data_IF_019354673696
#
_entry.id   IF_019354673696
#
_cell.length_a   1.000
_cell.length_b   1.000
_cell.length_c   1.000
_cell.angle_alpha   90.00
_cell.angle_beta   90.00
_cell.angle_gamma   90.00
#
_symmetry.space_group_name_H-M   'P 1'
#
loop_
_entity.id
_entity.type
_entity.pdbx_description
1 polymer ?
#
# COMPACT_ATOMS: atom_id res chain seq x y z
N UNK A 1 11.36 -14.68 -37.50
CA UNK A 1 10.10 -14.91 -37.71
C UNK A 1 9.62 -15.35 -36.03
N UNK A 2 9.76 -14.68 -34.93
CA UNK A 2 8.79 -14.91 -33.88
C UNK A 2 8.07 -15.17 -33.51
N UNK A 3 7.48 -16.63 -33.04
CA UNK A 3 6.28 -16.83 -33.00
C UNK A 3 5.84 -16.31 -31.87
N UNK A 4 4.14 -15.57 -31.26
CA UNK A 4 4.12 -16.01 -30.14
C UNK A 4 3.47 -16.95 -29.27
N UNK A 5 5.13 -17.05 -28.75
CA UNK A 5 4.76 -18.16 -27.69
C UNK A 5 3.68 -18.35 -26.78
N UNK A 6 2.60 -19.06 -26.49
CA UNK A 6 1.79 -19.04 -25.81
C UNK A 6 2.04 -18.73 -24.16
N UNK A 7 2.06 -17.34 -23.75
CA UNK A 7 2.54 -16.91 -22.28
C UNK A 7 1.71 -17.84 -21.01
N UNK A 8 0.94 -18.24 -21.61
CA UNK A 8 -0.05 -19.15 -20.43
C UNK A 8 0.87 -20.73 -19.98
N UNK A 9 1.24 -21.38 -21.75
CA UNK A 9 1.38 -23.10 -21.05
C UNK A 9 3.30 -23.17 -20.28
N UNK A 10 3.91 -21.91 -20.64
CA UNK A 10 5.25 -21.68 -20.21
C UNK A 10 5.09 -21.26 -18.65
N UNK A 11 4.45 -20.64 -17.92
CA UNK A 11 3.98 -20.29 -16.60
C UNK A 11 3.43 -21.34 -16.08
N UNK A 12 2.59 -21.95 -16.66
CA UNK A 12 2.29 -23.31 -15.78
C UNK A 12 3.20 -23.96 -15.79
N UNK A 13 4.03 -24.54 -16.86
CA UNK A 13 4.94 -25.42 -16.79
C UNK A 13 6.48 -25.04 -15.65
N UNK A 14 6.42 -24.07 -15.84
CA UNK A 14 7.26 -23.59 -14.68
C UNK A 14 7.13 -23.59 -12.93
N UNK A 15 5.60 -23.35 -12.66
CA UNK A 15 5.43 -23.55 -11.72
C UNK A 15 5.07 -24.77 -11.30
N UNK A 16 5.08 -26.17 -11.81
CA UNK A 16 5.09 -27.38 -11.63
C UNK A 16 6.67 -27.67 -11.29
N UNK A 17 7.23 -27.33 -12.36
CA UNK A 17 9.25 -27.65 -11.74
C UNK A 17 9.19 -26.62 -10.67
N UNK A 18 9.35 -25.63 -10.14
CA UNK A 18 9.25 -24.60 -9.27
C UNK A 18 8.55 -25.93 -7.83
N UNK A 19 8.02 -26.16 -8.31
CA UNK A 19 7.11 -27.50 -6.87
C UNK A 19 7.68 -28.21 -6.79
N UNK A 20 8.95 -28.28 -7.51
CA UNK A 20 9.39 -30.23 -7.59
C UNK A 20 11.15 -29.71 -7.06
N UNK A 21 10.95 -28.43 -6.70
CA UNK A 21 12.80 -27.78 -6.74
C UNK A 21 13.43 -28.90 -5.19
N UNK A 22 14.22 -29.34 -5.38
CA UNK A 22 14.88 -29.80 -4.36
C UNK A 22 15.96 -29.23 -3.65
N UNK A 23 16.88 -28.94 -2.21
CA UNK A 23 18.08 -28.51 -1.90
C UNK A 23 18.82 -28.36 -2.69
N UNK A 24 19.54 -29.70 -3.46
CA UNK A 24 20.63 -29.90 -4.11
C UNK A 24 20.44 -28.83 -5.28
N UNK A 25 18.88 -28.49 -5.82
CA UNK A 25 19.30 -27.80 -7.04
C UNK A 25 19.87 -25.95 -6.79
N UNK A 26 19.47 -25.65 -5.74
CA UNK A 26 19.87 -24.59 -4.79
C UNK A 26 21.93 -24.19 -4.84
N UNK A 27 21.92 -25.91 -4.57
CA UNK A 27 24.03 -25.81 -4.73
C UNK A 27 23.99 -26.12 -6.19
N UNK A 28 23.38 -26.41 -7.09
CA UNK A 28 23.99 -26.30 -8.03
C UNK A 28 23.58 -24.91 -9.46
N UNK A 29 22.68 -24.16 -8.56
CA UNK A 29 22.77 -22.91 -9.14
C UNK A 29 23.94 -21.85 -8.41
N UNK A 30 24.53 -22.35 -7.48
CA UNK A 30 25.21 -21.55 -6.71
C UNK A 30 25.41 -21.21 -5.26
N UNK A 31 24.40 -21.71 -4.68
CA UNK A 31 24.20 -21.63 -2.95
C UNK A 31 25.73 -22.13 -2.68
N UNK A 32 26.06 -21.46 -1.21
CA UNK A 32 26.51 -22.38 -0.61
C UNK A 32 26.07 -23.60 0.41
N UNK A 33 26.46 -24.76 0.55
CA UNK A 33 26.04 -26.09 1.01
C UNK A 33 25.37 -25.83 2.39
N UNK A 34 26.44 -24.73 3.10
CA UNK A 34 25.98 -24.61 4.61
C UNK A 34 25.33 -23.92 4.76
N UNK A 35 24.50 -22.65 3.34
CA UNK A 35 23.37 -22.19 4.08
C UNK A 35 22.28 -23.01 3.90
N UNK A 36 21.82 -23.70 2.70
CA UNK A 36 21.17 -24.19 2.51
C UNK A 36 20.97 -25.68 3.25
N UNK A 37 21.43 -26.16 4.31
CA UNK A 37 21.76 -26.90 5.06
C UNK A 37 21.21 -25.95 7.07
N UNK A 38 21.01 -24.49 6.52
CA UNK A 38 20.45 -23.99 8.03
C UNK A 38 19.33 -23.43 7.54
N UNK A 39 18.97 -23.48 6.39
CA UNK A 39 17.01 -23.06 5.71
C UNK A 39 17.05 -24.92 5.76
N UNK A 40 15.67 -25.26 6.42
CA UNK A 40 15.49 -26.51 6.23
C UNK A 40 13.50 -26.33 5.68
N UNK A 41 13.56 -24.99 4.91
CA UNK A 41 11.58 -24.88 4.33
C UNK A 41 12.01 -24.28 2.83
N UNK A 42 11.80 -24.84 2.16
CA UNK A 42 11.86 -23.90 0.78
C UNK A 42 10.21 -24.41 0.99
N UNK A 43 9.59 -22.80 -0.29
CA UNK A 43 8.86 -22.15 -0.50
C UNK A 43 8.36 -21.61 -1.72
N UNK A 44 7.80 -22.05 -2.68
CA UNK A 44 7.51 -21.12 -3.84
C UNK A 44 6.42 -20.30 -3.55
N UNK A 45 6.27 -18.85 -4.55
CA UNK A 45 5.64 -18.59 -4.81
C UNK A 45 4.63 -18.45 -6.08
N UNK A 46 3.76 -18.43 -6.11
CA UNK A 46 2.95 -18.12 -7.38
C UNK A 46 2.77 -16.35 -7.69
N UNK A 47 3.07 -16.47 -9.10
CA UNK A 47 2.66 -14.80 -10.07
C UNK A 47 1.58 -14.28 -9.27
N UNK A 48 1.25 -13.05 -8.71
CA UNK A 48 0.00 -12.62 -8.58
C UNK A 48 -0.66 -12.57 -9.63
N UNK A 49 -2.15 -12.85 -9.70
CA UNK A 49 -3.38 -12.53 -10.78
C UNK A 49 -3.40 -11.10 -10.15
N UNK A 50 -4.88 -10.36 -10.96
CA UNK A 50 -5.18 -8.80 -11.13
C UNK A 50 -6.26 -9.07 -9.59
N UNK A 51 -6.86 -10.59 -9.56
CA UNK A 51 -7.64 -10.56 -7.97
C UNK A 51 -7.19 -10.75 -7.02
N UNK A 52 -5.62 -11.13 -6.99
CA UNK A 52 -4.99 -11.15 -5.68
C UNK A 52 -4.32 -9.90 -5.52
N UNK A 53 -3.95 -9.25 -6.41
CA UNK A 53 -3.75 -7.85 -6.36
C UNK A 53 -4.57 -6.49 -5.83
N UNK A 54 -5.66 -6.76 -6.24
CA UNK A 54 -7.45 -6.24 -5.89
C UNK A 54 -7.14 -6.63 -3.98
N UNK A 55 -7.38 -7.84 -4.07
CA UNK A 55 -7.52 -8.60 -2.58
C UNK A 55 -6.42 -7.64 -1.59
N UNK A 56 -4.73 -7.88 -2.29
CA UNK A 56 -4.53 -7.01 -1.44
C UNK A 56 -4.15 -5.86 -0.82
N UNK A 57 -5.19 -4.93 -1.78
CA UNK A 57 -5.40 -3.53 -1.82
C UNK A 57 -6.64 -3.19 -0.65
N UNK A 58 -7.86 -4.69 -0.60
CA UNK A 58 -8.48 -4.29 0.10
C UNK A 58 -8.59 -4.86 1.71
N UNK A 59 -8.13 -6.10 1.34
CA UNK A 59 -8.47 -7.33 2.84
C UNK A 59 -7.89 -6.96 3.66
N UNK A 60 -6.26 -6.95 3.80
CA UNK A 60 -5.49 -6.76 4.95
C UNK A 60 -5.50 -5.63 6.22
N UNK A 61 -5.31 -5.75 7.36
CA UNK A 61 -5.69 -5.09 8.22
C UNK A 61 -5.53 -3.76 8.15
N UNK A 62 -4.39 -3.60 7.67
CA UNK A 62 -3.30 -2.83 7.03
C UNK A 62 -3.23 -2.30 5.50
N UNK A 63 -4.04 -2.67 5.23
CA UNK A 63 -4.01 -2.52 3.47
C UNK A 63 -3.89 -1.29 3.13
N UNK A 64 -3.18 -0.83 1.91
CA UNK A 64 -3.01 0.39 1.32
C UNK A 64 -3.99 1.27 1.11
N UNK A 65 -5.15 0.94 0.97
CA UNK A 65 -6.59 1.98 0.63
C UNK A 65 -6.85 2.33 2.20
N UNK A 66 -6.57 1.61 3.18
CA UNK A 66 -7.14 1.91 4.74
C UNK A 66 -5.74 3.23 5.71
N UNK A 67 -4.35 2.52 4.63
CA UNK A 67 -3.46 3.22 5.17
C UNK A 67 -3.60 4.99 4.53
N UNK A 68 -4.00 5.24 3.28
CA UNK A 68 -4.38 6.66 2.95
C UNK A 68 -5.99 6.76 3.31
N UNK A 69 -6.84 6.13 3.64
CA UNK A 69 -8.02 6.85 3.98
C UNK A 69 -7.83 7.29 5.80
N UNK A 70 -6.79 6.56 6.67
CA UNK A 70 -6.65 6.98 7.70
C UNK A 70 -5.57 8.32 7.72
N UNK A 71 -4.65 8.60 6.56
CA UNK A 71 -4.04 9.34 6.32
C UNK A 71 -4.93 10.92 6.16
N UNK A 72 -5.53 10.51 4.99
CA UNK A 72 -7.01 11.77 5.22
C UNK A 72 -7.99 12.19 6.36
N UNK A 73 -8.48 11.19 6.86
CA UNK A 73 -9.39 11.28 8.20
C UNK A 73 -8.48 12.05 9.28
N UNK A 74 -6.91 12.28 9.18
CA UNK A 74 -6.07 13.01 10.32
C UNK A 74 -6.54 14.43 9.83
N UNK A 75 -6.45 14.85 8.31
CA UNK A 75 -6.85 15.87 8.14
C UNK A 75 -8.23 16.26 7.70
N UNK A 76 -9.44 15.68 7.86
CA UNK A 76 -10.57 15.89 8.36
C UNK A 76 -11.41 15.21 6.99
N UNK A 77 -10.46 14.92 6.30
CA UNK A 77 -11.50 14.44 4.41
C UNK A 77 -11.56 12.98 4.52
N UNK A 78 -12.66 12.46 4.03
CA UNK A 78 -13.15 11.00 3.74
C UNK A 78 -12.18 10.64 2.36
N UNK A 79 -11.82 9.59 2.39
CA UNK A 79 -11.36 9.55 0.88
C UNK A 79 -11.57 8.71 0.14
N UNK A 80 -11.91 7.95 -0.97
CA UNK A 80 -12.91 6.66 -1.16
C UNK A 80 -12.22 6.34 -2.52
N UNK A 81 -11.98 4.97 -2.81
CA UNK A 81 -11.83 4.30 -3.65
C UNK A 81 -13.19 4.12 -4.43
N UNK A 82 -13.02 4.23 -5.88
CA UNK A 82 -13.85 3.13 -6.31
C UNK A 82 -13.15 1.64 -7.03
N UNK A 83 -14.40 0.80 -7.40
CA UNK A 83 -13.66 -0.30 -7.35
C UNK A 83 -13.00 -0.26 -8.81
N UNK A 84 -13.05 -0.11 -9.69
CA UNK A 84 -12.70 0.41 -10.87
C UNK A 84 -11.44 1.00 -11.03
N UNK A 85 -11.14 1.85 -10.20
CA UNK A 85 -10.13 2.35 -9.69
C UNK A 85 -9.22 1.84 -9.35
N UNK A 86 -9.26 0.96 -8.56
CA UNK A 86 -8.37 -0.40 -7.35
C UNK A 86 -8.29 -1.45 -8.90
N UNK A 87 -9.16 -1.85 -9.69
CA UNK A 87 -8.85 -3.00 -10.88
C UNK A 87 -8.18 -2.37 -11.74
N UNK A 88 -7.84 -0.65 -11.90
CA UNK A 88 -6.93 0.20 -12.89
C UNK A 88 -5.39 0.11 -12.45
N UNK A 89 -5.21 0.09 -11.00
CA UNK A 89 -4.26 0.14 -10.13
C UNK A 89 -3.66 -1.10 -10.30
N UNK A 90 -3.98 -2.22 -9.98
CA UNK A 90 -3.70 -3.86 -10.19
C UNK A 90 -3.39 -4.00 -11.69
N UNK A 91 -4.36 -3.84 -12.41
CA UNK A 91 -3.85 -3.94 -13.98
C UNK A 91 -2.46 -3.11 -14.39
N UNK A 92 -2.28 -1.62 -13.74
CA UNK A 92 -0.89 -1.01 -14.15
C UNK A 92 0.26 -1.80 -13.77
N UNK A 93 -0.35 -2.44 -12.59
CA UNK A 93 1.20 -3.32 -11.45
C UNK A 93 1.24 -4.22 -12.44
N UNK A 94 0.56 -4.76 -12.84
CA UNK A 94 0.94 -5.92 -13.70
C UNK A 94 1.68 -5.69 -14.98
N UNK A 95 1.06 -5.20 -15.90
CA UNK A 95 1.49 -4.31 -17.28
C UNK A 95 3.18 -3.91 -16.83
N UNK A 96 3.43 -3.07 -15.92
CA UNK A 96 4.60 -2.63 -15.41
C UNK A 96 5.59 -4.06 -14.76
N UNK A 97 5.20 -5.14 -14.67
CA UNK A 97 5.91 -6.31 -13.80
C UNK A 97 6.17 -5.95 -12.95
N UNK A 98 5.50 -4.98 -11.76
CA UNK A 98 6.39 -4.62 -10.33
C UNK A 98 5.33 -5.45 -9.48
N UNK A 99 4.39 -6.08 -9.82
CA UNK A 99 3.47 -6.89 -8.67
C UNK A 99 2.93 -6.23 -7.67
N UNK A 100 3.10 -6.48 -6.24
CA UNK A 100 2.55 -5.63 -5.16
C UNK A 100 3.26 -4.83 -4.97
N UNK A 101 4.62 -4.68 -5.36
CA UNK A 101 5.46 -3.20 -5.00
C UNK A 101 4.66 -2.24 -5.75
N UNK A 102 4.58 -2.40 -6.96
CA UNK A 102 4.11 -1.54 -8.31
C UNK A 102 2.77 -0.56 -7.50
N UNK A 103 1.90 -1.27 -6.36
CA UNK A 103 0.72 -1.36 -6.05
C UNK A 103 1.08 0.30 -5.50
N UNK A 104 1.55 0.67 -4.55
CA UNK A 104 2.10 1.71 -3.68
C UNK A 104 2.25 2.62 -4.68
N UNK A 105 3.60 2.71 -5.41
CA UNK A 105 3.67 3.86 -6.37
C UNK A 105 2.75 4.38 -7.38
N UNK A 106 2.40 3.52 -7.94
CA UNK A 106 0.88 3.75 -8.73
C UNK A 106 -0.40 4.60 -7.64
N UNK A 107 -0.83 4.21 -6.84
CA UNK A 107 -1.65 4.65 -5.58
C UNK A 107 -0.79 6.64 -5.37
N UNK A 108 0.63 6.22 -4.97
CA UNK A 108 0.89 7.41 -4.91
C UNK A 108 0.93 8.43 -5.56
N UNK A 109 1.46 8.12 -6.87
CA UNK A 109 0.81 9.19 -8.06
C UNK A 109 -0.06 9.53 -7.86
N UNK A 110 -1.23 8.86 -7.72
CA UNK A 110 -2.58 9.51 -8.38
C UNK A 110 -2.89 9.77 -7.00
N UNK A 111 -2.75 10.16 -5.84
CA UNK A 111 -2.91 10.99 -5.01
C UNK A 111 -2.34 12.25 -4.92
N UNK A 112 -0.98 12.17 -4.97
CA UNK A 112 -0.06 13.11 -4.90
C UNK A 112 -0.10 14.67 -4.80
N UNK A 113 -1.08 14.99 -5.55
CA UNK A 113 -1.72 16.54 -5.92
C UNK A 113 -2.75 16.49 -4.83
N UNK A 114 -3.88 15.43 -4.46
CA UNK A 114 -4.53 15.98 -3.64
C UNK A 114 -3.51 16.29 -2.08
N UNK A 115 -2.83 15.37 -1.94
CA UNK A 115 -2.02 15.15 -0.49
C UNK A 115 -1.73 16.57 -0.36
N UNK A 116 -1.15 17.12 -1.45
CA UNK A 116 -0.46 19.10 -1.31
C UNK A 116 -1.78 19.76 -1.84
N UNK A 117 -3.14 19.60 -2.22
CA UNK A 117 -4.22 20.42 -2.01
C UNK A 117 -4.85 20.58 -0.78
N UNK A 118 -5.55 19.47 -0.19
CA UNK A 118 -5.99 19.03 0.88
C UNK A 118 -5.48 19.84 2.18
N UNK A 119 -4.11 19.71 3.03
CA UNK A 119 -3.83 20.75 4.02
C UNK A 119 -3.99 21.98 3.67
N UNK A 120 -3.96 22.55 2.31
CA UNK A 120 -4.51 23.98 2.48
C UNK A 120 -5.70 24.55 2.15
N UNK A 121 -6.65 23.61 2.04
CA UNK A 121 -8.00 23.59 1.25
C UNK A 121 -8.82 22.91 2.47
N UNK A 122 -9.17 24.17 3.44
CA UNK A 122 -10.25 23.57 4.76
C UNK A 122 -11.90 23.56 4.29
N UNK A 123 -12.18 23.42 3.28
CA UNK A 123 -13.28 23.19 2.68
C UNK A 123 -13.55 22.07 2.13
N UNK A 124 -12.71 21.35 1.85
CA UNK A 124 -12.77 19.70 1.40
C UNK A 124 -13.33 18.64 2.71
N UNK A 125 -14.11 17.96 2.20
CA UNK A 125 -14.92 16.96 3.01
C UNK A 125 -14.64 15.81 2.57
N UNK A 126 -15.13 15.52 1.49
CA UNK A 126 -14.49 13.89 0.65
C UNK A 126 -14.13 13.86 -0.58
N UNK A 127 -13.15 13.03 -0.60
CA UNK A 127 -12.71 13.18 -1.83
C UNK A 127 -12.90 11.51 -2.38
N UNK A 128 -13.32 11.40 -3.86
CA UNK A 128 -13.57 10.15 -4.49
C UNK A 128 -12.36 9.95 -5.41
N UNK A 129 -11.50 9.08 -5.72
CA UNK A 129 -10.73 8.49 -6.55
C UNK A 129 -11.38 7.33 -7.40
N UNK A 130 -11.50 8.01 -8.68
CA UNK A 130 -12.13 7.38 -10.36
C UNK A 130 -11.59 6.82 -10.64
N UNK A 131 -11.50 6.09 -11.88
CA UNK A 131 -10.78 5.72 -12.86
C UNK A 131 -9.61 6.26 -13.74
N UNK A 132 -10.29 7.37 -14.09
CA UNK A 132 -9.86 8.64 -14.86
C UNK A 132 -8.47 9.01 -13.86
N UNK A 133 -8.77 9.52 -12.49
CA UNK A 133 -7.78 9.94 -11.75
C UNK A 133 -6.65 9.33 -12.02
N UNK A 134 -6.97 7.69 -11.55
CA UNK A 134 -5.58 6.50 -11.82
C UNK A 134 -5.39 6.89 -13.08
N UNK A 135 -5.57 6.70 -14.50
CA UNK A 135 -5.66 7.06 -15.59
C UNK A 135 -4.67 8.17 -15.75
N UNK A 136 -4.60 9.56 -15.38
CA UNK A 136 -3.43 10.73 -14.96
C UNK A 136 -4.79 11.50 -16.23
N UNK A 137 -6.17 11.19 -16.49
CA UNK A 137 -6.85 12.05 -17.51
C UNK A 137 -7.84 12.87 -16.93
N UNK A 138 -7.96 12.42 -15.99
CA UNK A 138 -9.39 13.49 -14.96
C UNK A 138 -8.88 13.61 -13.83
N UNK A 139 -9.46 14.72 -12.81
CA UNK A 139 -9.65 15.30 -11.74
C UNK A 139 -10.45 14.19 -10.71
N UNK A 140 -10.17 14.46 -9.22
CA UNK A 140 -10.81 13.61 -8.41
C UNK A 140 -12.54 14.82 -7.97
N UNK A 141 -13.17 13.51 -7.94
CA UNK A 141 -14.15 14.10 -7.19
C UNK A 141 -14.42 14.62 -5.79
N UNK A 142 -14.61 16.01 -5.92
CA UNK A 142 -14.29 16.62 -4.56
C UNK A 142 -15.67 16.89 -3.81
N UNK A 143 -16.24 16.84 -2.75
CA UNK A 143 -17.30 17.30 -2.05
C UNK A 143 -17.02 18.44 -1.17
N UNK A 144 -16.94 19.52 -1.63
CA UNK A 144 -17.02 20.66 -0.23
C UNK A 144 -18.21 20.99 0.35
N UNK A 145 -17.59 20.90 2.18
CA UNK A 145 -18.50 21.46 2.56
C UNK A 145 -18.56 23.25 2.99
N UNK A 146 -19.81 23.53 3.95
CA UNK A 146 -19.83 25.15 4.37
C UNK A 146 -18.90 25.02 5.66
N UNK A 147 -18.44 24.09 6.31
CA UNK A 147 -17.87 24.50 7.75
C UNK A 147 -16.69 23.83 7.31
N UNK A 148 -15.13 24.76 8.03
CA UNK A 148 -14.28 24.41 7.89
C UNK A 148 -13.75 22.93 8.66
N UNK A 149 -13.13 21.86 8.51
CA UNK A 149 -12.75 21.08 9.24
C UNK A 149 -12.63 21.53 10.45
N UNK A 150 -12.78 20.70 11.89
CA UNK A 150 -12.54 20.87 12.93
C UNK A 150 -10.98 19.72 12.82
N UNK A 151 -9.84 20.38 13.01
CA UNK A 151 -8.83 19.50 13.40
C UNK A 151 -9.03 19.07 14.96
N UNK A 152 -8.99 17.98 14.84
CA UNK A 152 -9.03 17.16 16.18
C UNK A 152 -7.56 17.35 16.41
N UNK A 153 -7.55 18.74 17.08
CA UNK A 153 -5.67 19.08 17.90
C UNK A 153 -5.61 17.55 18.85
N UNK A 154 -4.76 16.66 18.43
CA UNK A 154 -4.31 15.90 19.48
C UNK A 154 -3.72 16.35 21.13
N UNK A 155 -4.42 16.58 22.07
CA UNK A 155 -4.21 16.80 23.00
C UNK A 155 -3.10 16.58 23.80
N UNK A 156 -2.29 17.44 23.59
CA UNK A 156 -0.97 17.72 24.42
C UNK A 156 -1.31 17.92 26.22
N UNK A 157 -1.66 16.73 26.42
CA UNK A 157 -1.62 16.57 27.75
C UNK A 157 -0.10 17.41 28.48
N UNK A 158 -0.23 18.31 28.38
CA UNK A 158 1.15 18.70 29.73
C UNK A 158 1.05 18.26 30.90
N UNK A 159 1.56 17.56 31.45
CA UNK A 159 1.24 17.50 32.66
C UNK A 159 2.15 18.29 33.49
N UNK A 160 1.63 19.22 33.98
CA UNK A 160 2.20 20.22 35.10
C UNK A 160 2.65 19.53 36.46
N UNK A 161 3.97 19.43 36.29
CA UNK A 161 4.59 18.92 37.13
C UNK A 161 4.69 19.94 38.40
N UNK A 162 3.77 19.97 39.40
CA UNK A 162 4.16 20.79 40.68
C UNK A 162 5.25 20.64 41.38
N UNK A 163 6.39 21.38 41.53
CA UNK A 163 7.17 21.08 41.92
C UNK A 163 6.89 21.40 43.32
N UNK A 164 6.91 20.96 44.61
CA UNK A 164 6.46 20.62 46.10
C UNK A 164 7.78 20.87 47.11
N UNK A 165 8.26 22.27 46.98
CA UNK A 165 9.24 22.64 47.64
C UNK A 165 8.87 22.35 49.32
N UNK A 166 9.78 21.41 50.13
CA UNK A 166 9.93 21.14 50.72
C UNK A 166 11.30 21.69 51.75
N UNK A 167 10.92 22.46 53.09
CA UNK A 167 11.92 23.31 53.54
C UNK A 167 12.09 22.21 54.54
N UNK A 168 13.19 22.70 54.98
CA UNK A 168 13.62 21.52 56.36
C UNK A 168 13.44 22.42 57.29
N UNK A 169 13.41 22.09 58.34
CA UNK A 169 12.71 22.58 60.11
C UNK A 169 14.07 22.10 60.49
N UNK A 170 14.92 22.66 61.59
CA UNK A 170 15.88 22.72 62.49
C UNK A 170 15.23 22.59 63.36
N UNK A 171 15.81 21.62 64.26
CA UNK A 171 16.11 21.73 65.64
C UNK A 171 16.97 20.51 66.16
#
# INVERSE_FOLDING_TARGET
RDQPRSRGLGDVYKRQILKDVMPEDFIKFGLIPEFIGRVPVVVTLDALDENALISILKEPKNSLTKQYHRLFELDGVELDFEDDALELVAKKSLERKTGARGLRAIMEGSLMDLMYKIPSDDTIRKCTITKDVVDGTGEPEIVRGETPAQAKTAGSRRTSRTHKKDKPETA
#
